data_IF_438475551915
#
_entry.id   IF_438475551915
#
_cell.length_a   1.000
_cell.length_b   1.000
_cell.length_c   1.000
_cell.angle_alpha   90.00
_cell.angle_beta   90.00
_cell.angle_gamma   90.00
#
_symmetry.space_group_name_H-M   'P 1'
#
loop_
_entity.id
_entity.type
_entity.pdbx_description
1 polymer ?
#
# COMPACT_ATOMS: atom_id res chain seq x y z
N UNK A 1 -3.02 65.32 -0.70
CA UNK A 1 -2.53 64.78 0.41
C UNK A 1 -2.74 63.18 0.57
N UNK A 2 -2.20 62.63 0.08
CA UNK A 2 -0.42 62.48 0.69
C UNK A 2 -0.72 61.13 1.60
N UNK A 3 -0.06 59.90 1.60
CA UNK A 3 1.00 59.10 0.85
C UNK A 3 1.20 57.78 1.02
N UNK A 4 1.56 57.16 -0.14
CA UNK A 4 2.32 56.01 -0.10
C UNK A 4 2.90 55.27 0.53
N UNK A 5 2.90 54.13 1.15
CA UNK A 5 4.32 53.78 2.07
C UNK A 5 4.24 52.19 1.40
N UNK A 6 5.81 51.81 0.90
CA UNK A 6 6.22 50.89 0.11
C UNK A 6 6.77 49.94 0.95
N UNK A 7 6.95 48.72 1.03
CA UNK A 7 7.43 47.59 1.00
C UNK A 7 9.37 47.63 0.84
N UNK A 8 9.84 46.94 1.89
CA UNK A 8 10.48 45.44 1.38
C UNK A 8 10.51 44.24 2.33
N UNK A 9 10.18 43.33 2.55
CA UNK A 9 10.81 42.12 3.17
C UNK A 9 12.28 41.62 3.76
N UNK A 10 11.95 40.94 4.56
CA UNK A 10 12.88 39.49 4.72
C UNK A 10 14.76 39.60 5.26
N UNK A 11 14.67 38.93 6.59
CA UNK A 11 16.45 38.27 6.73
C UNK A 11 15.63 36.76 7.26
N UNK A 12 15.55 35.71 7.08
CA UNK A 12 15.85 34.45 7.46
C UNK A 12 17.58 33.81 6.89
N UNK A 13 18.15 33.70 8.11
CA UNK A 13 19.22 33.48 7.87
C UNK A 13 19.40 31.86 7.99
N UNK A 14 19.95 31.32 6.58
CA UNK A 14 19.98 30.34 6.43
C UNK A 14 21.02 29.30 7.22
N UNK A 15 20.88 27.74 7.71
CA UNK A 15 21.80 26.87 8.33
C UNK A 15 22.04 26.28 7.70
N UNK A 16 23.17 25.98 7.58
CA UNK A 16 24.01 24.97 6.25
C UNK A 16 24.60 23.98 7.05
N UNK A 17 25.03 22.77 5.97
CA UNK A 17 25.45 21.54 6.45
C UNK A 17 26.79 21.60 6.71
N UNK A 18 27.43 20.86 7.54
CA UNK A 18 28.78 20.23 8.15
C UNK A 18 28.97 21.07 9.49
N UNK A 19 29.26 20.61 10.33
CA UNK A 19 30.11 20.09 11.80
C UNK A 19 30.63 18.97 12.70
N UNK A 20 31.09 18.00 12.30
CA UNK A 20 31.03 17.36 13.15
C UNK A 20 32.81 16.22 12.97
N UNK A 21 33.67 16.63 13.14
CA UNK A 21 34.93 15.65 13.20
C UNK A 21 36.14 16.54 14.04
N UNK A 22 36.64 14.99 14.62
CA UNK A 22 37.48 15.34 15.78
C UNK A 22 37.79 15.23 16.89
N UNK A 23 38.47 14.65 17.83
CA UNK A 23 39.72 13.98 17.99
C UNK A 23 39.92 12.59 18.29
N UNK A 24 40.79 12.10 17.93
CA UNK A 24 41.61 10.81 18.11
C UNK A 24 43.25 11.60 19.13
N UNK A 25 43.39 10.94 19.91
CA UNK A 25 44.65 11.43 20.40
C UNK A 25 45.62 10.08 21.46
N UNK A 26 46.35 9.65 21.13
CA UNK A 26 47.43 8.55 21.59
C UNK A 26 48.58 8.89 22.38
N UNK A 27 48.34 8.53 23.63
CA UNK A 27 49.44 8.63 25.01
C UNK A 27 49.65 7.37 25.48
N UNK A 28 51.01 7.21 25.19
CA UNK A 28 52.12 6.22 26.44
C UNK A 28 51.72 5.26 26.67
N UNK A 29 52.81 4.26 26.71
CA UNK A 29 53.77 3.00 27.11
C UNK A 29 53.95 2.61 28.41
N UNK A 30 53.61 1.60 29.01
CA UNK A 30 54.60 1.29 30.13
C UNK A 30 53.58 -0.40 30.95
N UNK A 31 54.82 -1.26 31.08
CA UNK A 31 54.82 -2.82 31.11
C UNK A 31 54.80 -3.25 32.08
N UNK A 32 53.78 -4.39 32.12
CA UNK A 32 54.20 -5.51 33.20
C UNK A 32 53.43 -6.03 34.39
N UNK A 33 52.52 -6.57 34.49
CA UNK A 33 52.59 -7.84 35.93
C UNK A 33 51.13 -8.88 35.18
N UNK A 34 51.76 -10.39 34.83
CA UNK A 34 50.71 -11.48 35.36
C UNK A 34 50.19 -11.12 36.63
N UNK A 35 48.59 -10.96 36.28
CA UNK A 35 47.45 -11.99 37.11
C UNK A 35 46.43 -11.96 36.49
N UNK A 36 46.56 -13.45 36.52
CA UNK A 36 45.42 -14.30 36.39
C UNK A 36 44.24 -13.70 37.22
N UNK A 37 43.43 -13.42 36.76
CA UNK A 37 42.31 -12.83 37.21
C UNK A 37 41.48 -13.94 36.60
N UNK A 38 40.81 -15.42 37.84
CA UNK A 38 39.53 -15.73 37.33
C UNK A 38 38.20 -15.10 37.13
N UNK A 39 37.76 -15.47 36.10
CA UNK A 39 36.34 -14.68 35.41
C UNK A 39 35.15 -15.34 36.10
N UNK A 40 34.69 -15.15 37.02
CA UNK A 40 33.49 -15.75 37.27
C UNK A 40 32.58 -15.56 36.39
N UNK A 41 31.83 -16.40 35.70
CA UNK A 41 30.94 -16.01 34.54
C UNK A 41 29.58 -16.12 35.42
N UNK A 42 29.07 -15.14 35.75
CA UNK A 42 27.54 -15.23 36.03
C UNK A 42 26.90 -15.72 35.54
N UNK A 43 26.12 -16.50 35.47
CA UNK A 43 25.29 -17.35 34.76
C UNK A 43 23.93 -16.61 35.00
N UNK A 44 23.35 -16.12 34.08
CA UNK A 44 21.88 -16.15 34.20
C UNK A 44 21.20 -17.29 33.53
N UNK A 45 20.97 -17.98 34.36
CA UNK A 45 19.94 -19.12 34.15
C UNK A 45 18.62 -18.70 33.79
N UNK A 46 18.64 -18.44 32.23
CA UNK A 46 17.11 -17.90 31.31
C UNK A 46 17.32 -18.94 30.55
N UNK A 47 16.49 -20.13 30.61
CA UNK A 47 16.29 -20.97 29.60
C UNK A 47 16.36 -20.48 28.14
N UNK A 48 17.02 -20.35 26.96
CA UNK A 48 16.74 -19.85 26.14
C UNK A 48 14.88 -20.54 25.42
N UNK A 49 14.05 -19.78 25.65
CA UNK A 49 12.56 -19.76 24.84
C UNK A 49 12.90 -19.88 23.13
N UNK A 50 13.10 -20.48 23.04
CA UNK A 50 13.51 -21.36 21.39
C UNK A 50 12.46 -20.02 20.98
N UNK A 51 13.43 -19.55 19.51
CA UNK A 51 12.45 -18.43 19.10
C UNK A 51 11.36 -19.13 18.42
N UNK A 52 10.33 -19.41 18.51
CA UNK A 52 9.51 -20.16 17.76
C UNK A 52 9.60 -19.64 16.48
N UNK A 53 10.40 -19.94 15.39
CA UNK A 53 9.82 -19.76 14.22
C UNK A 53 8.75 -19.82 13.68
N UNK A 54 8.15 -18.82 13.72
CA UNK A 54 6.99 -19.49 12.72
C UNK A 54 7.31 -19.24 10.93
N UNK A 55 7.63 -20.17 10.99
CA UNK A 55 7.56 -20.89 9.92
C UNK A 55 6.28 -21.64 9.61
N UNK A 56 5.54 -20.59 9.13
CA UNK A 56 4.21 -20.68 8.34
C UNK A 56 4.48 -21.77 7.19
N UNK A 57 4.11 -22.96 7.70
CA UNK A 57 3.79 -24.31 6.58
C UNK A 57 3.19 -23.75 5.92
N UNK A 58 3.73 -23.99 4.47
CA UNK A 58 3.14 -23.08 3.57
C UNK A 58 1.91 -24.06 3.31
N UNK A 59 0.82 -23.44 3.51
CA UNK A 59 -0.85 -24.01 3.28
C UNK A 59 -0.74 -24.24 1.97
N UNK A 60 -0.99 -25.61 1.89
CA UNK A 60 -1.28 -26.12 0.22
C UNK A 60 -2.06 -25.10 0.07
N UNK A 61 -1.64 -24.28 -1.44
CA UNK A 61 -1.59 -23.29 -2.39
C UNK A 61 -2.68 -23.98 -2.94
N UNK A 62 -3.89 -23.96 -2.59
CA UNK A 62 -5.72 -24.61 -3.06
C UNK A 62 -5.60 -24.61 -4.83
N UNK A 63 -5.49 -23.38 -4.99
CA UNK A 63 -5.05 -23.05 -6.95
C UNK A 63 -4.24 -21.52 -6.73
N UNK A 64 -4.05 -21.56 -8.12
CA UNK A 64 -3.32 -20.34 -8.74
C UNK A 64 -4.48 -19.44 -9.48
N UNK A 65 -4.99 -18.54 -8.80
CA UNK A 65 -6.03 -17.27 -9.54
C UNK A 65 -5.45 -16.30 -10.35
N UNK A 66 -5.40 -16.06 -11.14
CA UNK A 66 -4.68 -15.15 -12.36
C UNK A 66 -5.74 -14.06 -12.66
N UNK A 67 -5.92 -12.79 -12.72
CA UNK A 67 -7.12 -11.70 -13.31
C UNK A 67 -5.68 -10.52 -13.51
N UNK A 68 -6.10 -9.70 -14.83
CA UNK A 68 -5.62 -8.25 -14.98
C UNK A 68 -6.83 -7.28 -14.91
N UNK A 69 -6.11 -6.61 -14.11
CA UNK A 69 -7.25 -5.05 -14.08
C UNK A 69 -6.31 -3.97 -14.64
N UNK A 70 -7.36 -3.40 -15.28
CA UNK A 70 -6.39 -2.04 -16.20
C UNK A 70 -7.22 -1.00 -15.55
N UNK A 71 -6.30 -0.40 -15.30
CA UNK A 71 -6.59 1.13 -14.14
C UNK A 71 -6.80 2.08 -15.65
N UNK A 72 -8.02 2.55 -16.03
CA UNK A 72 -8.34 3.49 -16.89
C UNK A 72 -9.61 4.48 -16.93
N UNK A 73 -9.70 5.41 -17.98
CA UNK A 73 -10.72 6.47 -17.82
C UNK A 73 -11.82 5.91 -18.63
N UNK A 74 -13.28 6.51 -18.28
CA UNK A 74 -14.28 6.38 -18.78
C UNK A 74 -15.58 6.57 -18.45
N UNK A 75 -16.58 6.68 -19.41
CA UNK A 75 -17.54 7.65 -19.24
C UNK A 75 -18.53 6.10 -18.68
N UNK A 76 -19.02 7.36 -18.16
CA UNK A 76 -19.99 6.16 -16.73
C UNK A 76 -21.66 7.11 -16.63
N UNK A 77 -22.71 6.42 -17.16
CA UNK A 77 -24.42 6.71 -16.60
C UNK A 77 -24.52 6.28 -15.26
N UNK A 78 -24.45 7.20 -14.37
CA UNK A 78 -24.57 7.15 -13.31
C UNK A 78 -26.39 6.99 -12.78
N UNK A 79 -26.77 7.89 -13.49
CA UNK A 79 -28.30 8.04 -13.43
C UNK A 79 -28.59 8.54 -14.59
N UNK A 80 -29.76 8.40 -15.10
CA UNK A 80 -30.69 8.77 -16.72
C UNK A 80 -30.09 10.35 -17.12
N UNK A 81 -29.18 10.25 -17.85
CA UNK A 81 -28.82 11.88 -18.57
C UNK A 81 -27.47 12.10 -18.20
N UNK A 82 -26.96 11.53 -16.54
CA UNK A 82 -25.91 12.07 -15.86
C UNK A 82 -24.82 10.84 -16.12
N UNK A 83 -24.13 11.71 -16.86
CA UNK A 83 -22.70 10.40 -17.38
C UNK A 83 -21.61 11.61 -16.62
N UNK A 84 -20.48 11.11 -15.96
CA UNK A 84 -19.28 11.03 -14.87
C UNK A 84 -17.98 10.44 -15.71
N UNK A 85 -17.29 11.06 -16.04
CA UNK A 85 -16.10 10.73 -16.09
C UNK A 85 -14.90 10.16 -15.71
N UNK A 86 -15.05 8.94 -15.26
CA UNK A 86 -14.68 7.81 -14.01
C UNK A 86 -13.25 7.30 -14.45
N UNK A 87 -12.63 6.86 -13.05
CA UNK A 87 -11.14 6.33 -13.28
C UNK A 87 -12.31 4.64 -12.73
N UNK A 88 -11.66 3.42 -13.65
CA UNK A 88 -12.50 3.01 -13.72
C UNK A 88 -11.29 1.23 -13.96
N UNK A 89 -11.14 0.28 -13.00
CA UNK A 89 -10.51 -1.16 -13.64
C UNK A 89 -11.38 -2.01 -14.12
N UNK A 90 -10.56 -1.93 -15.62
CA UNK A 90 -11.57 -2.63 -16.83
C UNK A 90 -12.66 -1.95 -17.32
N UNK A 91 -12.47 -0.76 -17.25
CA UNK A 91 -13.37 0.41 -17.50
C UNK A 91 -14.67 0.27 -17.03
N UNK A 92 -15.23 -0.19 -16.05
CA UNK A 92 -15.91 -0.20 -14.67
C UNK A 92 -16.01 0.30 -13.62
N UNK A 93 -17.09 1.09 -12.70
CA UNK A 93 -17.04 1.13 -11.69
C UNK A 93 -18.64 0.69 -10.75
N UNK A 94 -18.17 -0.20 -9.90
CA UNK A 94 -16.96 -0.67 -9.27
C UNK A 94 -16.20 -1.52 -10.47
N UNK A 95 -14.95 -2.11 -9.85
CA UNK A 95 -14.17 -2.89 -10.57
C UNK A 95 -15.05 -4.10 -10.44
N UNK A 96 -14.13 -5.07 -11.41
CA UNK A 96 -14.94 -6.54 -11.32
C UNK A 96 -14.99 -7.25 -9.99
N UNK A 97 -15.86 -8.00 -9.17
CA UNK A 97 -15.51 -8.69 -8.22
C UNK A 97 -14.44 -9.81 -8.54
N UNK A 98 -13.16 -9.96 -7.93
CA UNK A 98 -12.01 -11.24 -7.76
C UNK A 98 -13.18 -11.94 -6.66
N UNK A 99 -13.29 -13.15 -6.90
CA UNK A 99 -13.68 -14.30 -5.90
C UNK A 99 -12.57 -15.51 -6.10
N UNK A 100 -12.26 -15.55 -5.04
CA UNK A 100 -10.67 -17.03 -4.60
C UNK A 100 -11.11 -17.60 -3.78
N UNK A 101 -10.95 -18.90 -3.49
CA UNK A 101 -10.81 -19.56 -2.53
C UNK A 101 -9.57 -19.23 -1.01
N UNK A 102 -9.65 -19.34 0.35
CA UNK A 102 -9.66 -19.30 1.17
C UNK A 102 -7.55 -20.10 0.86
N UNK A 103 -6.52 -19.38 0.59
CA UNK A 103 -5.29 -20.21 0.52
C UNK A 103 -4.85 -20.33 -0.66
N UNK A 104 -5.53 -19.51 -1.83
CA UNK A 104 -5.21 -19.74 -3.10
C UNK A 104 -4.31 -18.60 -3.36
N UNK A 105 -2.84 -19.04 -4.24
CA UNK A 105 -2.33 -17.98 -4.90
C UNK A 105 -3.01 -17.15 -6.03
N UNK A 106 -3.20 -15.97 -5.54
CA UNK A 106 -3.33 -15.16 -6.02
C UNK A 106 -2.41 -14.15 -6.99
N UNK A 107 -2.40 -14.11 -8.23
CA UNK A 107 -1.70 -13.32 -8.90
C UNK A 107 -2.55 -12.16 -9.82
N UNK A 108 -2.24 -10.92 -9.61
CA UNK A 108 -2.94 -9.62 -10.36
C UNK A 108 -1.95 -8.84 -11.06
N UNK A 109 -2.21 -8.61 -12.49
CA UNK A 109 -1.90 -7.72 -13.21
C UNK A 109 -2.38 -6.71 -12.88
N UNK A 110 -1.81 -5.60 -12.57
CA UNK A 110 -2.42 -4.17 -12.78
C UNK A 110 -1.59 -3.32 -14.36
N UNK A 111 -2.72 -3.27 -15.11
CA UNK A 111 -2.23 -2.28 -16.09
C UNK A 111 -2.34 -1.09 -16.05
N UNK A 112 -1.94 0.40 -16.13
CA UNK A 112 -1.46 1.74 -15.74
C UNK A 112 -2.32 2.79 -17.01
N UNK A 113 -3.42 2.56 -17.48
CA UNK A 113 -3.45 3.13 -18.78
C UNK A 113 -3.95 4.88 -18.56
N UNK A 114 -4.08 5.22 -16.92
CA UNK A 114 -4.25 6.36 -16.25
C UNK A 114 -3.28 7.84 -16.92
N UNK A 115 -3.44 9.06 -16.90
CA UNK A 115 -2.26 10.10 -17.18
C UNK A 115 -1.71 10.36 -15.98
N UNK A 116 -2.19 9.65 -14.73
CA UNK A 116 -1.48 9.65 -13.25
C UNK A 116 -1.24 8.12 -12.97
N UNK A 117 -0.17 8.79 -11.38
CA UNK A 117 0.31 6.84 -11.58
C UNK A 117 -0.61 6.32 -10.11
N UNK A 118 -0.12 5.15 -10.11
CA UNK A 118 -1.74 4.18 -9.77
C UNK A 118 -1.02 2.93 -9.04
N UNK A 119 -1.85 2.48 -7.62
CA UNK A 119 -1.75 1.12 -7.45
C UNK A 119 -2.69 0.09 -6.80
N UNK A 120 -2.95 -0.68 -6.34
CA UNK A 120 -3.78 -1.24 -6.00
C UNK A 120 -3.38 -1.64 -4.30
N UNK A 121 -4.83 -1.68 -3.58
CA UNK A 121 -4.06 -1.82 -1.84
C UNK A 121 -5.54 -2.79 -1.63
N UNK A 122 -4.63 -4.11 -1.29
CA UNK A 122 -5.99 -5.24 -0.82
C UNK A 122 -6.35 -5.27 0.50
N UNK A 123 -7.50 -4.36 0.53
CA UNK A 123 -7.98 -4.46 1.96
C UNK A 123 -8.43 -5.51 2.92
N UNK A 124 -7.75 -5.98 3.93
CA UNK A 124 -8.20 -6.77 5.10
C UNK A 124 -7.39 -8.05 4.23
N UNK A 125 -6.47 -8.25 3.50
CA UNK A 125 -5.67 -9.26 2.68
C UNK A 125 -4.11 -9.27 3.67
N UNK A 126 -4.18 -10.65 4.73
CA UNK A 126 -3.16 -10.45 5.32
C UNK A 126 -1.41 -10.69 4.39
N UNK A 127 -0.80 -9.59 3.52
CA UNK A 127 -0.07 -9.93 2.89
C UNK A 127 1.88 -9.49 3.42
N UNK A 128 2.29 -9.25 2.04
CA UNK A 128 4.13 -8.87 2.65
C UNK A 128 4.06 -7.31 2.28
N UNK A 129 4.48 -7.07 2.82
CA UNK A 129 4.39 -5.05 2.53
C UNK A 129 4.73 -4.79 1.35
N UNK A 130 5.42 -5.40 0.43
CA UNK A 130 5.91 -5.20 -1.23
C UNK A 130 4.67 -5.60 -2.13
N UNK A 131 3.69 -5.87 -1.77
CA UNK A 131 2.24 -6.28 -2.29
C UNK A 131 1.45 -5.27 -1.56
N UNK A 132 1.22 -4.63 -0.97
CA UNK A 132 0.02 -4.27 -0.04
C UNK A 132 -0.22 -2.81 -0.52
N UNK A 133 0.63 -1.89 -1.62
CA UNK A 133 -0.42 -1.47 -2.60
C UNK A 133 -0.02 0.12 -1.90
N UNK A 134 0.38 0.99 -0.50
CA UNK A 134 1.05 1.91 -0.15
C UNK A 134 1.83 2.56 -0.77
N UNK A 135 1.82 3.72 -1.43
CA UNK A 135 2.46 3.93 -2.90
C UNK A 135 3.50 5.21 -1.43
N UNK A 136 4.83 4.62 -1.92
CA UNK A 136 5.51 5.74 -0.79
C UNK A 136 5.69 5.46 0.13
N UNK A 137 5.03 4.24 0.66
CA UNK A 137 5.89 3.48 2.00
C UNK A 137 6.30 2.42 2.05
N UNK A 138 5.84 1.37 1.48
CA UNK A 138 6.15 0.04 0.69
C UNK A 138 6.07 -0.88 -0.31
N UNK A 139 5.61 0.03 -1.00
CA UNK A 139 6.24 -0.10 -2.95
C UNK A 139 5.93 1.21 -3.43
N UNK A 140 7.13 1.62 -4.75
CA UNK A 140 6.43 2.60 -5.75
C UNK A 140 5.05 2.42 -6.53
N UNK A 141 4.35 3.39 -6.66
CA UNK A 141 3.36 3.99 -7.94
C UNK A 141 4.01 3.62 -9.22
N UNK A 142 3.14 2.83 -9.95
CA UNK A 142 2.96 2.22 -11.06
C UNK A 142 2.50 3.49 -12.11
N UNK A 143 3.79 3.73 -12.90
CA UNK A 143 3.64 4.81 -13.43
C UNK A 143 2.61 4.59 -14.63
N UNK A 144 2.35 5.73 -15.32
CA UNK A 144 1.19 5.68 -16.45
C UNK A 144 2.11 4.43 -18.00
N UNK A 145 1.21 4.12 -18.15
CA UNK A 145 1.34 3.16 -19.23
C UNK A 145 2.70 1.47 -18.97
N UNK A 146 2.52 1.86 -17.57
CA UNK A 146 3.26 0.37 -16.60
C UNK A 146 2.50 -0.59 -16.03
N UNK A 147 3.01 -1.47 -15.49
CA UNK A 147 2.24 -2.37 -15.16
C UNK A 147 3.02 -2.94 -13.68
N UNK A 148 2.30 -3.91 -12.75
CA UNK A 148 2.83 -4.24 -11.44
C UNK A 148 2.08 -5.49 -11.12
N UNK A 149 2.67 -7.10 -10.93
CA UNK A 149 2.31 -7.42 -10.73
C UNK A 149 2.17 -8.01 -9.01
N UNK A 150 0.82 -8.49 -8.89
CA UNK A 150 0.68 -8.22 -7.38
C UNK A 150 0.92 -9.93 -7.04
N UNK A 151 1.27 -10.35 -6.18
CA UNK A 151 1.67 -11.96 -5.71
C UNK A 151 1.26 -12.45 -4.34
N UNK A 152 0.12 -12.82 -3.95
CA UNK A 152 -0.25 -13.28 -2.72
C UNK A 152 -0.91 -14.08 -2.30
N UNK A 153 -0.85 -14.97 -1.14
CA UNK A 153 -2.25 -16.04 -0.82
C UNK A 153 -3.10 -15.45 -0.44
N UNK A 154 -4.58 -15.57 -0.56
CA UNK A 154 -5.60 -15.11 -0.49
C UNK A 154 -6.13 -15.82 1.49
N UNK A 155 -5.72 -14.79 2.21
CA UNK A 155 -6.16 -14.91 3.81
C UNK A 155 -6.33 -13.75 4.26
N UNK A 156 -6.94 -14.04 5.56
CA UNK A 156 -8.43 -14.63 5.88
C UNK A 156 -9.56 -14.74 4.91
N UNK A 157 -10.17 -15.59 5.03
CA UNK A 157 -11.92 -15.94 4.74
C UNK A 157 -12.29 -14.70 5.09
N UNK A 158 -13.11 -14.10 3.85
CA UNK A 158 -14.66 -13.14 4.21
C UNK A 158 -14.58 -11.91 2.73
N UNK A 159 -15.61 -11.47 2.44
CA UNK A 159 -15.76 -10.20 2.43
C UNK A 159 -14.60 -9.10 2.31
N UNK A 160 -13.58 -9.23 1.37
CA UNK A 160 -12.45 -8.00 1.34
C UNK A 160 -12.67 -6.71 0.12
N UNK A 161 -12.35 -6.07 0.00
CA UNK A 161 -12.66 -5.05 -1.22
C UNK A 161 -10.46 -5.08 -1.73
N UNK A 162 -10.74 -4.40 -2.72
CA UNK A 162 -9.16 -3.69 -3.38
C UNK A 162 -9.88 -2.33 -3.77
N UNK A 163 -8.95 -1.57 -3.58
CA UNK A 163 -9.14 -0.33 -4.20
C UNK A 163 -7.46 0.88 -4.06
N UNK A 164 -7.48 2.05 -4.87
CA UNK A 164 -6.55 2.75 -5.13
C UNK A 164 -5.86 2.95 -3.64
N UNK A 165 -4.40 3.07 -3.80
CA UNK A 165 -3.65 3.86 -2.54
C UNK A 165 -2.54 4.45 -2.56
N UNK A 166 -2.29 4.93 -4.21
CA UNK A 166 -1.27 6.31 -4.44
C UNK A 166 -1.92 7.11 -4.05
N UNK A 167 -3.13 8.18 -4.56
CA UNK A 167 -4.23 9.17 -3.80
C UNK A 167 -5.12 8.69 -3.87
N UNK A 168 -5.44 7.78 -2.26
CA UNK A 168 -6.75 7.67 -2.06
C UNK A 168 -7.73 8.22 -2.18
N UNK A 169 -7.72 9.81 -1.76
CA UNK A 169 -8.51 11.21 -1.84
C UNK A 169 -9.35 11.38 -2.94
N UNK A 170 -8.54 11.14 -4.25
CA UNK A 170 -8.99 11.35 -5.19
C UNK A 170 -9.76 9.96 -6.34
N UNK A 171 -8.41 8.99 -6.15
CA UNK A 171 -8.66 8.00 -6.98
C UNK A 171 -9.94 6.93 -6.24
N UNK A 172 -10.26 7.31 -5.29
CA UNK A 172 -11.03 5.87 -4.84
C UNK A 172 -12.31 6.70 -5.19
N UNK A 173 -12.54 7.77 -4.58
CA UNK A 173 -14.23 8.76 -5.54
C UNK A 173 -14.20 8.81 -6.70
N UNK A 174 -13.22 8.39 -7.52
CA UNK A 174 -13.62 8.43 -9.09
C UNK A 174 -13.54 6.87 -9.68
N UNK A 175 -13.74 6.07 -8.89
CA UNK A 175 -13.52 4.77 -9.21
C UNK A 175 -13.16 3.55 -9.11
N UNK A 176 -11.85 3.63 -8.37
CA UNK A 176 -10.58 2.48 -8.20
C UNK A 176 -10.97 2.06 -7.17
N UNK A 177 -12.11 1.14 -7.12
CA UNK A 177 -12.38 0.48 -6.31
C UNK A 177 -13.10 -1.39 -6.91
N UNK A 178 -13.10 -2.33 -5.99
CA UNK A 178 -13.72 -3.42 -6.32
C UNK A 178 -13.79 -4.33 -5.39
N UNK A 179 -14.88 -5.38 -5.48
CA UNK A 179 -15.03 -6.29 -4.30
C UNK A 179 -14.27 -7.26 -4.41
N UNK A 180 -13.43 -7.92 -3.45
CA UNK A 180 -12.38 -9.00 -3.25
C UNK A 180 -13.14 -10.46 -2.55
N UNK A 181 -13.70 -11.07 -2.74
CA UNK A 181 -14.44 -12.61 -1.97
C UNK A 181 -13.62 -13.76 -1.71
N UNK A 182 -13.01 -13.64 -0.45
CA UNK A 182 -11.86 -15.08 -0.60
C UNK A 182 -12.99 -15.79 0.24
N UNK A 183 -13.63 -16.87 -0.20
CA UNK A 183 -14.49 -18.07 0.02
C UNK A 183 -13.26 -18.87 1.25
N UNK A 184 -14.14 -19.15 2.33
CA UNK A 184 -13.32 -19.46 3.93
C UNK A 184 -13.15 -20.91 3.81
N UNK A 185 -12.25 -21.85 3.72
CA UNK A 185 -12.05 -23.40 3.75
C UNK A 185 -13.28 -23.67 4.64
N UNK A 186 -14.00 -23.65 5.58
CA UNK A 186 -14.81 -23.44 6.54
C UNK A 186 -16.01 -22.79 6.79
N UNK A 187 -17.14 -22.79 5.58
CA UNK A 187 -17.97 -21.66 5.82
C UNK A 187 -18.42 -21.81 6.95
N UNK A 188 -19.31 -21.17 7.96
CA UNK A 188 -19.95 -20.98 8.92
C UNK A 188 -21.55 -21.29 8.87
N UNK A 189 -21.69 -21.11 7.52
CA UNK A 189 -22.97 -21.18 7.48
C UNK A 189 -23.14 -21.47 5.72
N UNK A 190 -24.21 -22.11 4.91
CA UNK A 190 -24.78 -22.46 3.92
C UNK A 190 -25.69 -21.05 3.56
N UNK A 191 -25.76 -20.57 2.50
CA UNK A 191 -26.94 -19.86 1.28
C UNK A 191 -27.61 -20.28 0.48
N UNK A 192 -29.15 -19.57 0.25
CA UNK A 192 -29.52 -20.22 -0.86
C UNK A 192 -29.65 -19.60 -2.22
N UNK A 193 -28.47 -18.11 -1.92
CA UNK A 193 -28.27 -17.18 -3.08
C UNK A 193 -27.17 -16.34 -2.24
N UNK A 194 -26.27 -15.61 -2.92
CA UNK A 194 -25.25 -14.90 -2.58
C UNK A 194 -25.28 -13.30 -3.45
N UNK A 195 -25.13 -12.38 -2.67
CA UNK A 195 -25.46 -10.84 -3.51
C UNK A 195 -23.88 -9.92 -2.85
N UNK A 196 -23.66 -9.82 -3.73
CA UNK A 196 -22.46 -8.32 -3.06
C UNK A 196 -22.57 -7.37 -3.65
N UNK A 197 -22.73 -6.44 -2.39
CA UNK A 197 -23.37 -5.08 -2.78
C UNK A 197 -22.03 -4.04 -2.66
N UNK A 198 -21.59 -3.23 -3.08
CA UNK A 198 -20.50 -2.56 -2.92
C UNK A 198 -21.05 -0.82 -2.75
N UNK A 199 -21.11 -0.05 -1.71
CA UNK A 199 -21.84 1.39 -1.77
C UNK A 199 -21.08 2.42 -1.69
N UNK A 200 -21.41 3.35 -2.63
CA UNK A 200 -20.24 4.75 -2.86
C UNK A 200 -21.40 6.00 -2.70
N UNK A 201 -20.60 6.94 -3.37
CA UNK A 201 -21.32 7.88 -3.66
C UNK A 201 -20.18 9.07 -4.93
N UNK A 202 -20.67 9.65 -5.04
CA UNK A 202 -19.90 10.36 -6.92
C UNK A 202 -20.39 11.67 -6.47
N UNK A 203 -19.15 12.59 -6.50
CA UNK A 203 -19.00 13.61 -6.83
C UNK A 203 -19.07 14.69 -8.52
N UNK A 204 -19.92 15.05 -8.74
CA UNK A 204 -19.99 15.43 -10.28
C UNK A 204 -18.91 16.49 -10.63
N UNK A 205 -18.73 17.50 -9.83
CA UNK A 205 -17.47 18.27 -9.84
C UNK A 205 -16.28 17.75 -9.62
N UNK A 206 -16.07 16.12 -9.25
CA UNK A 206 -14.41 15.83 -9.25
C UNK A 206 -14.82 14.94 -10.70
N UNK A 207 -14.00 15.79 -11.49
CA UNK A 207 -13.50 14.85 -13.16
C UNK A 207 -11.67 14.60 -13.06
N UNK A 208 -11.42 13.66 -14.03
CA UNK A 208 -10.17 13.68 -14.14
C UNK A 208 -9.06 14.76 -13.98
N UNK A 209 -9.59 16.11 -15.55
CA UNK A 209 -9.14 16.80 -15.11
C UNK A 209 -8.86 17.96 -14.07
N UNK A 210 -10.05 17.36 -13.02
CA UNK A 210 -10.49 18.52 -11.62
C UNK A 210 -8.78 17.57 -11.12
N UNK A 211 -9.13 16.92 -10.76
CA UNK A 211 -7.96 15.38 -9.99
C UNK A 211 -6.53 15.38 -10.48
N UNK A 212 -6.16 15.89 -11.68
CA UNK A 212 -4.97 15.90 -12.12
C UNK A 212 -4.61 17.34 -12.02
N UNK A 213 -5.26 18.50 -11.80
CA UNK A 213 -5.05 19.73 -11.77
C UNK A 213 -5.29 20.95 -12.86
N UNK A 214 -5.78 20.44 -14.19
CA UNK A 214 -6.16 20.75 -15.31
C UNK A 214 -7.41 21.64 -15.71
N UNK A 215 -8.13 21.41 -14.56
CA UNK A 215 -9.29 21.93 -14.73
C UNK A 215 -9.22 23.54 -14.32
#
# INVERSE_FOLDING_TARGET
>A
MDSQDTSPPSRASAVTRRALLRRAGIGGVAAGLLAAASSQTISFGGQPRAATRLTATPGEVSQRREFELTAQEFDWEISAGTVVRAWGYNGQASGPELRVGEGDLVRVTLRNELSVPTTIHWHGINLRPAMDGVAGLNQAAVPPGEEFIYEFTATPGGSRWYHSHTDPALQVPMGLYGPLIVEPRQPVRTHDREFTYIFGEWDLELTPDVATGRA
#
